data_IF_540089747331
#
_entry.id   IF_540089747331
#
_cell.length_a   1.000
_cell.length_b   1.000
_cell.length_c   1.000
_cell.angle_alpha   90.00
_cell.angle_beta   90.00
_cell.angle_gamma   90.00
#
_symmetry.space_group_name_H-M   'P 1'
#
loop_
_entity.id
_entity.type
_entity.pdbx_description
1 polymer ?
#
# COMPACT_ATOMS: atom_id res chain seq x y z
N UNK A 1 -4.05 -25.97 12.02
CA UNK A 1 -4.19 -24.93 11.68
C UNK A 1 -2.98 -24.72 10.96
N UNK A 2 -1.82 -25.23 10.47
CA UNK A 2 -0.47 -24.59 10.64
C UNK A 2 -0.54 -23.43 9.47
N UNK A 3 -0.91 -22.01 10.24
CA UNK A 3 -0.79 -21.03 9.75
C UNK A 3 0.39 -20.19 8.90
N UNK A 4 0.81 -20.88 8.14
CA UNK A 4 2.05 -20.49 7.17
C UNK A 4 2.62 -19.52 7.81
N UNK A 5 3.57 -19.22 8.23
CA UNK A 5 4.19 -17.58 8.13
C UNK A 5 4.54 -17.54 6.80
N UNK A 6 3.91 -16.99 5.99
CA UNK A 6 3.83 -16.65 4.69
C UNK A 6 4.42 -15.22 4.73
N UNK A 7 6.56 -15.24 4.43
CA UNK A 7 6.81 -14.46 4.78
C UNK A 7 5.81 -12.61 4.37
N UNK A 8 6.26 -12.26 4.80
CA UNK A 8 5.85 -10.74 4.38
C UNK A 8 5.95 -10.18 2.99
N UNK A 9 5.59 -9.64 2.21
CA UNK A 9 5.42 -9.74 1.06
C UNK A 9 6.93 -7.94 1.00
N UNK A 10 7.83 -7.85 0.12
CA UNK A 10 8.00 -7.09 -0.28
C UNK A 10 7.46 -5.85 -0.77
N UNK A 11 7.70 -5.07 -0.37
CA UNK A 11 7.40 -3.48 -1.42
C UNK A 11 8.39 -2.87 -2.03
N UNK A 12 8.33 -2.21 -3.19
CA UNK A 12 8.68 -1.57 -3.85
C UNK A 12 7.97 -0.71 -4.84
N UNK A 13 8.67 0.89 -4.78
CA UNK A 13 8.18 1.81 -5.55
C UNK A 13 8.62 2.42 -7.11
N UNK A 14 7.58 2.93 -7.93
CA UNK A 14 7.38 3.27 -9.10
C UNK A 14 8.38 4.79 -8.51
N UNK A 15 8.69 5.27 -9.51
CA UNK A 15 9.95 6.62 -9.75
C UNK A 15 8.95 7.22 -9.19
N UNK A 16 7.08 7.52 -9.68
CA UNK A 16 6.23 8.03 -9.35
C UNK A 16 5.96 8.10 -8.45
N UNK A 17 5.61 6.93 -7.51
CA UNK A 17 5.36 6.71 -6.49
C UNK A 17 6.44 7.64 -5.16
N UNK A 18 7.72 7.16 -5.45
CA UNK A 18 9.39 7.86 -4.42
C UNK A 18 8.58 9.28 -4.79
N UNK A 19 8.95 10.10 -5.86
CA UNK A 19 8.22 11.63 -5.75
C UNK A 19 6.96 12.12 -5.27
N UNK A 20 5.88 11.04 -5.14
CA UNK A 20 4.47 11.60 -4.26
C UNK A 20 4.58 11.44 -2.77
N UNK A 21 5.91 10.22 -2.82
CA UNK A 21 6.05 10.35 -1.21
C UNK A 21 6.89 11.32 -0.48
N UNK A 22 8.06 11.94 -1.09
CA UNK A 22 8.65 12.97 -1.00
C UNK A 22 8.14 13.98 -1.08
N UNK A 23 6.79 14.21 -1.66
CA UNK A 23 5.95 15.95 -1.53
C UNK A 23 5.15 15.12 -0.24
N UNK A 24 5.15 14.39 0.54
CA UNK A 24 4.20 14.25 1.47
C UNK A 24 5.13 15.00 2.66
N UNK A 25 4.21 16.21 3.28
CA UNK A 25 4.92 16.75 4.27
C UNK A 25 4.24 16.63 5.88
N UNK A 26 2.92 16.49 5.76
CA UNK A 26 2.61 16.15 6.85
C UNK A 26 2.57 14.86 7.78
N UNK A 27 2.89 15.11 9.19
CA UNK A 27 3.12 13.57 10.14
C UNK A 27 2.48 12.58 10.32
N UNK A 28 1.26 13.35 9.84
CA UNK A 28 0.20 12.20 10.37
C UNK A 28 -0.11 11.19 8.76
N UNK A 29 -0.33 12.31 7.58
CA UNK A 29 0.00 11.31 6.58
C UNK A 29 1.18 10.42 6.28
N UNK A 30 2.11 10.57 6.98
CA UNK A 30 3.17 9.54 6.87
C UNK A 30 3.19 8.37 7.64
N UNK A 31 2.54 8.72 9.03
CA UNK A 31 2.54 7.79 9.94
C UNK A 31 0.97 7.14 9.32
N UNK A 32 -0.05 7.39 8.53
CA UNK A 32 -0.77 6.60 7.95
C UNK A 32 -0.33 5.89 7.02
N UNK A 33 0.73 6.31 6.16
CA UNK A 33 1.20 5.58 4.69
C UNK A 33 2.24 4.51 5.29
N UNK A 34 2.67 4.68 6.45
CA UNK A 34 3.78 3.31 7.35
C UNK A 34 2.69 2.13 7.51
N UNK A 35 1.34 2.46 8.13
CA UNK A 35 0.73 1.87 8.46
C UNK A 35 0.26 1.10 7.21
N UNK A 36 -0.33 1.72 6.21
CA UNK A 36 -1.14 1.03 4.97
C UNK A 36 0.22 0.17 4.44
N UNK A 37 1.38 0.57 4.50
CA UNK A 37 2.78 -0.27 4.23
C UNK A 37 2.68 -1.49 4.80
N UNK A 38 2.64 -1.23 5.98
CA UNK A 38 2.95 -2.40 6.77
C UNK A 38 1.56 -3.56 6.92
N UNK A 39 0.79 -2.74 6.90
CA UNK A 39 -0.89 -4.05 6.37
C UNK A 39 -0.54 -4.75 5.23
N UNK A 40 -0.19 -3.87 4.06
CA UNK A 40 0.02 -4.31 3.08
C UNK A 40 1.35 -5.30 2.34
N UNK A 41 2.34 -5.27 3.34
CA UNK A 41 3.11 -6.30 3.56
C UNK A 41 2.54 -7.91 4.37
N UNK A 42 2.10 -7.48 5.13
CA UNK A 42 1.37 -8.58 5.72
C UNK A 42 -0.03 -9.17 5.32
N UNK A 43 -0.43 -8.31 4.82
CA UNK A 43 -1.77 -9.20 3.33
C UNK A 43 -1.82 -8.19 2.12
N UNK A 44 -1.14 -8.71 1.24
CA UNK A 44 -1.08 -8.15 -0.10
C UNK A 44 -2.64 -7.77 -0.51
N UNK A 45 -3.41 -8.87 -0.14
CA UNK A 45 -4.82 -8.98 -0.55
C UNK A 45 -5.90 -7.46 0.03
N UNK A 46 -5.48 -6.91 0.77
CA UNK A 46 -6.47 -6.33 1.65
C UNK A 46 -7.18 -4.99 0.80
N UNK A 47 -5.86 -4.82 -0.41
CA UNK A 47 -6.84 -3.95 -1.24
C UNK A 47 -8.10 -4.26 -2.27
N UNK A 48 -8.48 -3.34 -2.70
CA UNK A 48 -10.07 -3.46 -3.55
C UNK A 48 -9.69 -3.48 -4.86
N UNK A 49 -9.89 -4.00 -5.60
CA UNK A 49 -9.95 -4.06 -6.70
C UNK A 49 -10.70 -3.05 -7.70
N UNK A 50 -9.29 -2.40 -8.56
CA UNK A 50 -9.74 -0.22 -9.04
C UNK A 50 -10.70 -1.46 -10.33
N UNK A 51 -12.15 -0.84 -10.95
CA UNK A 51 -13.01 -1.04 -11.34
C UNK A 51 -12.33 -0.77 -12.74
N UNK A 52 -12.42 -1.20 -13.96
CA UNK A 52 -11.61 -0.60 -15.40
C UNK A 52 -10.07 -0.51 -15.28
N UNK A 53 -9.47 -0.59 -14.86
CA UNK A 53 -8.06 -0.85 -14.09
C UNK A 53 -7.22 -1.81 -15.40
N UNK A 54 -6.54 -1.54 -16.20
CA UNK A 54 -5.65 -2.49 -16.60
C UNK A 54 -3.90 -2.01 -16.73
N UNK A 55 -3.19 -2.79 -16.12
CA UNK A 55 -3.37 -3.71 -15.62
C UNK A 55 -4.69 -4.05 -14.17
N UNK A 56 -5.01 -5.07 -13.52
CA UNK A 56 -5.95 -4.90 -12.35
C UNK A 56 -5.26 -4.73 -11.69
N UNK A 57 -5.39 -3.65 -10.97
CA UNK A 57 -4.80 -2.63 -10.49
C UNK A 57 -5.80 -2.77 -8.79
N UNK A 58 -5.22 -2.69 -7.73
CA UNK A 58 -6.06 -2.45 -6.34
C UNK A 58 -5.67 -0.94 -5.64
N UNK A 59 -6.90 -0.47 -4.73
CA UNK A 59 -6.12 0.30 -4.50
C UNK A 59 -6.67 0.00 -2.48
N UNK A 60 -5.81 0.43 -1.45
CA UNK A 60 -6.18 0.43 -0.17
C UNK A 60 -6.11 1.83 0.28
N UNK A 61 -6.99 2.37 1.06
CA UNK A 61 -7.32 3.24 1.36
C UNK A 61 -6.73 3.24 2.88
N UNK A 62 -6.33 4.06 3.89
CA UNK A 62 -6.50 4.13 5.44
C UNK A 62 -6.18 5.79 5.73
N UNK A 63 -7.00 6.21 6.39
CA UNK A 63 -7.16 7.68 6.70
C UNK A 63 -7.32 8.39 5.42
N UNK A 64 -6.01 9.37 5.33
CA UNK A 64 -6.24 10.67 4.61
C UNK A 64 -4.69 10.03 3.24
N UNK A 65 -4.55 8.75 3.65
CA UNK A 65 -3.64 8.05 2.74
C UNK A 65 -4.31 6.90 1.46
N UNK A 66 -3.77 6.68 0.49
CA UNK A 66 -4.39 5.97 -0.67
C UNK A 66 -3.58 5.01 -1.18
N UNK A 67 -2.86 3.95 -1.22
CA UNK A 67 -1.93 3.02 -2.16
C UNK A 67 -2.70 2.82 -3.08
N UNK A 68 -2.15 2.73 -4.30
CA UNK A 68 -2.68 2.08 -5.59
C UNK A 68 -1.34 1.11 -6.21
N UNK A 69 -1.48 -0.36 -6.17
CA UNK A 69 -0.85 -1.44 -6.19
C UNK A 69 -1.54 -2.23 -7.43
#
# INVERSE_FOLDING_TARGET
MAQQARGRARIFFTDSAAKQIEAITDEAEIHALDRALTALSVAPDLGSPIPDSHPELREYAVDDVRVIY
#
